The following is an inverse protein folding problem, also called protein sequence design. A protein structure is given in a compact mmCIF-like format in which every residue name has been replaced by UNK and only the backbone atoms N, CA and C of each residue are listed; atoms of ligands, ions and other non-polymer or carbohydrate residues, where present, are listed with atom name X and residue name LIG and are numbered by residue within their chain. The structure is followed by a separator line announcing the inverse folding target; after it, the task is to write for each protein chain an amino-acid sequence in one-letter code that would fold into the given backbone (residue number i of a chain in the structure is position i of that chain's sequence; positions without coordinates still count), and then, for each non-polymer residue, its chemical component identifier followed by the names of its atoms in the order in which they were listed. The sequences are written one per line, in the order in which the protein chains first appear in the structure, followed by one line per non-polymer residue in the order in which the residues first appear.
data_IF_205814517257
#
_entry.id   IF_205814517257
#
_cell.length_a   1.000
_cell.length_b   1.000
_cell.length_c   1.000
_cell.angle_alpha   90.00
_cell.angle_beta   90.00
_cell.angle_gamma   90.00
#
_symmetry.space_group_name_H-M   'P 1'
#
loop_
_entity.id
_entity.type
_entity.pdbx_description
1 polymer ?
#
# COMPACT_ATOMS: atom_id res chain seq x y z
N UNK A 1 -23.71 -16.14 12.88
CA UNK A 1 -23.50 -15.29 13.60
C UNK A 1 -22.93 -13.81 12.46
N UNK A 2 -23.64 -12.65 12.32
CA UNK A 2 -23.20 -11.27 11.69
C UNK A 2 -21.73 -10.86 11.78
N UNK A 3 -21.26 -10.58 10.88
CA UNK A 3 -19.16 -10.19 11.44
C UNK A 3 -19.47 -8.88 10.05
N UNK A 4 -19.33 -7.79 11.15
CA UNK A 4 -18.85 -6.56 10.15
C UNK A 4 -17.18 -6.43 10.69
N UNK A 5 -16.49 -5.83 9.23
CA UNK A 5 -15.19 -5.29 9.48
C UNK A 5 -14.69 -4.34 8.98
N UNK A 6 -14.39 -3.71 9.90
CA UNK A 6 -14.14 -2.26 9.52
C UNK A 6 -12.58 -2.33 8.93
N UNK A 7 -11.87 -1.92 8.36
CA UNK A 7 -10.14 -1.64 7.92
C UNK A 7 -9.89 -0.49 7.68
N UNK A 8 -8.92 -0.24 8.16
CA UNK A 8 -8.02 1.11 8.56
C UNK A 8 -6.45 0.73 7.72
N UNK A 9 -5.90 1.90 7.47
CA UNK A 9 -4.57 1.94 7.11
C UNK A 9 -4.52 1.27 5.24
N UNK A 10 -3.46 0.45 5.14
CA UNK A 10 -2.81 0.64 3.85
C UNK A 10 -3.17 -0.72 3.34
N UNK A 11 -3.05 -0.45 1.96
CA UNK A 11 -3.60 -1.97 0.90
C UNK A 11 -3.49 -3.38 1.58
N UNK A 12 -2.42 -3.65 2.23
CA UNK A 12 -2.32 -4.92 2.89
C UNK A 12 -3.11 -5.39 3.74
N UNK A 13 -3.41 -3.91 4.89
CA UNK A 13 -4.70 -4.28 5.34
C UNK A 13 -6.10 -4.48 4.70
N UNK A 14 -6.20 -3.99 3.36
CA UNK A 14 -7.39 -4.12 3.25
C UNK A 14 -6.81 -5.40 2.62
N UNK A 15 -5.99 -5.97 1.94
CA UNK A 15 -6.06 -7.34 1.45
C UNK A 15 -6.28 -8.19 2.79
N UNK A 16 -5.42 -8.15 3.82
CA UNK A 16 -5.65 -8.80 4.91
C UNK A 16 -7.62 -9.32 5.38
N UNK A 17 -7.77 -7.73 5.21
CA UNK A 17 -9.68 -7.59 5.62
C UNK A 17 -10.34 -8.72 4.15
N UNK A 18 -10.49 -8.84 3.64
CA UNK A 18 -10.61 -9.42 2.06
C UNK A 18 -10.00 -11.17 2.63
N UNK A 19 -8.93 -11.55 2.92
CA UNK A 19 -8.53 -12.74 3.18
C UNK A 19 -9.85 -13.26 5.01
N UNK A 20 -9.88 -12.03 5.67
CA UNK A 20 -10.78 -12.70 6.68
C UNK A 20 -12.07 -12.72 6.73
N UNK A 21 -12.42 -11.98 5.34
CA UNK A 21 -13.99 -12.25 4.76
C UNK A 21 -14.21 -13.20 4.31
N UNK A 22 -13.02 -13.85 3.66
CA UNK A 22 -12.72 -15.01 2.49
C UNK A 22 -12.93 -16.80 3.50
N UNK A 23 -12.66 -16.56 4.67
CA UNK A 23 -12.51 -17.27 5.71
C UNK A 23 -13.65 -17.52 6.80
N UNK A 24 -14.16 -16.54 7.00
CA UNK A 24 -15.51 -16.65 7.33
C UNK A 24 -16.87 -16.82 6.25
N UNK A 25 -16.77 -16.46 5.10
CA UNK A 25 -17.64 -16.92 4.11
C UNK A 25 -17.64 -18.32 3.81
N UNK A 26 -16.59 -19.04 4.08
CA UNK A 26 -16.71 -20.83 3.99
C UNK A 26 -17.18 -21.56 4.87
N UNK A 27 -17.41 -20.82 5.94
CA UNK A 27 -18.07 -21.12 7.32
C UNK A 27 -19.58 -20.88 7.01
N UNK A 28 -20.43 -22.06 7.21
CA UNK A 28 -22.03 -21.74 7.03
C UNK A 28 -22.65 -20.79 8.12
N UNK A 29 -21.91 -20.51 9.43
CA UNK A 29 -22.44 -20.44 9.90
C UNK A 29 -22.71 -18.75 11.33
N UNK A 30 -21.20 -18.20 9.80
CA UNK A 30 -20.95 -16.50 9.38
C UNK A 30 -21.48 -16.17 8.67
N UNK A 31 -21.86 -15.20 8.72
CA UNK A 31 -22.43 -13.92 7.14
C UNK A 31 -21.93 -12.60 7.68
N UNK A 32 -21.35 -11.96 6.58
CA UNK A 32 -21.06 -10.36 6.58
C UNK A 32 -22.09 -9.64 7.08
N UNK A 33 -21.45 -8.61 7.68
CA UNK A 33 -22.74 -7.35 7.70
C UNK A 33 -22.13 -6.14 7.06
N UNK A 34 -23.42 -5.39 6.60
CA UNK A 34 -23.12 -4.65 6.00
C UNK A 34 -22.91 -2.74 7.21
N UNK A 35 -23.22 -3.36 8.31
CA UNK A 35 -23.42 -2.29 8.92
C UNK A 35 -23.13 -2.90 10.53
N UNK A 36 -22.51 -1.97 11.41
CA UNK A 36 -21.86 -2.54 12.34
C UNK A 36 -23.05 -2.59 13.47
N UNK A 37 -24.67 -2.19 13.13
CA UNK A 37 -25.60 -2.18 14.25
C UNK A 37 -26.26 -3.62 13.65
N UNK A 38 -25.85 -4.40 12.59
CA UNK A 38 -26.57 -5.52 12.39
C UNK A 38 -26.05 -6.57 12.74
N UNK A 39 -24.29 -6.59 12.75
CA UNK A 39 -23.44 -6.90 13.63
C UNK A 39 -23.50 -7.60 14.68
N UNK A 40 -23.66 -9.25 15.04
CA UNK A 40 -23.39 -9.89 16.47
C UNK A 40 -21.65 -9.71 16.37
N UNK A 41 -20.99 -9.07 16.14
CA UNK A 41 -19.31 -9.22 15.94
C UNK A 41 -19.02 -8.15 15.28
N UNK A 42 -18.40 -7.01 16.53
CA UNK A 42 -17.71 -5.95 15.57
C UNK A 42 -16.29 -6.26 15.36
N UNK A 43 -15.71 -5.83 14.13
CA UNK A 43 -14.18 -6.37 13.73
C UNK A 43 -13.57 -5.45 13.43
N UNK A 44 -12.14 -4.83 13.84
CA UNK A 44 -11.79 -3.42 13.14
C UNK A 44 -10.12 -4.18 13.11
N UNK A 45 -9.58 -3.75 11.99
CA UNK A 45 -8.60 -4.03 11.24
C UNK A 45 -7.68 -2.85 11.44
N UNK A 46 -6.53 -2.92 12.24
CA UNK A 46 -6.00 -1.64 12.71
C UNK A 46 -4.64 -1.34 12.12
N UNK A 47 -4.29 -0.01 11.53
CA UNK A 47 -2.71 0.58 11.17
C UNK A 47 -2.03 0.81 13.11
N UNK A 48 -0.76 0.48 12.74
CA UNK A 48 0.17 0.33 14.36
C UNK A 48 1.37 1.29 13.14
N UNK A 49 1.59 1.56 12.29
CA UNK A 49 2.48 2.01 11.74
C UNK A 49 3.47 3.43 12.37
N UNK A 50 2.47 4.50 12.11
CA UNK A 50 3.10 5.69 12.40
C UNK A 50 1.98 6.50 13.42
N UNK A 51 2.24 7.34 14.36
CA UNK A 51 1.60 7.88 15.50
C UNK A 51 -0.37 8.12 14.86
N UNK A 52 0.17 9.10 13.83
CA UNK A 52 -1.38 9.45 13.56
C UNK A 52 -2.23 8.62 12.84
N UNK A 53 -1.79 7.04 12.59
CA UNK A 53 -2.49 5.72 12.35
C UNK A 53 -2.63 5.29 13.54
N UNK A 54 -2.09 5.11 15.18
CA UNK A 54 -2.70 4.44 15.38
C UNK A 54 -3.84 5.31 16.56
N UNK A 55 -3.42 6.57 16.46
CA UNK A 55 -4.40 7.39 17.10
C UNK A 55 -5.76 7.55 16.13
N UNK A 56 -6.15 7.18 14.80
CA UNK A 56 -7.09 6.80 14.14
C UNK A 56 -7.75 5.39 14.72
N UNK A 57 -7.14 4.84 14.58
CA UNK A 57 -7.12 3.46 14.81
C UNK A 57 -7.92 3.20 16.25
N UNK A 58 -7.14 3.63 17.16
CA UNK A 58 -8.12 4.12 18.65
C UNK A 58 -9.31 4.47 18.60
N UNK A 59 -9.05 6.01 17.90
CA UNK A 59 -10.52 6.64 17.99
C UNK A 59 -11.86 5.65 17.24
N UNK A 60 -11.19 4.80 16.40
CA UNK A 60 -11.99 3.96 15.94
C UNK A 60 -12.76 3.02 16.16
N UNK A 61 -11.55 2.06 16.90
CA UNK A 61 -12.16 1.45 18.20
C UNK A 61 -13.08 1.76 19.64
N UNK A 62 -12.95 3.00 19.64
CA UNK A 62 -13.87 3.35 20.67
C UNK A 62 -15.35 4.03 19.89
N UNK A 63 -15.10 4.24 19.44
CA UNK A 63 -16.57 4.57 17.76
C UNK A 63 -17.08 3.36 18.10
N UNK A 64 -16.55 2.31 17.47
CA UNK A 64 -16.81 0.64 17.42
C UNK A 64 -17.78 -0.07 18.87
N UNK A 65 -16.88 0.58 19.89
CA UNK A 65 -17.24 -0.05 20.90
C UNK A 65 -18.76 0.63 21.36
N UNK A 66 -19.04 2.23 20.97
CA UNK A 66 -20.31 2.38 21.44
C UNK A 66 -21.90 1.40 20.79
N UNK A 67 -21.41 1.18 19.72
CA UNK A 67 -22.39 -0.33 19.38
C UNK A 67 -22.77 -1.20 20.45
N UNK A 68 -21.75 -1.40 21.28
CA UNK A 68 -22.18 -2.54 21.50
C UNK A 68 -23.06 -2.08 23.22
N UNK A 69 -22.96 -0.97 23.36
CA UNK A 69 -23.93 -0.80 24.36
C UNK A 69 -25.43 0.10 23.65
N UNK A 70 -25.09 0.13 22.72
CA UNK A 70 -27.09 0.34 22.10
C UNK A 70 -27.61 -0.62 21.82
N UNK A 71 -27.38 -2.10 21.73
CA UNK A 71 -27.93 -2.96 21.28
C UNK A 71 -28.68 -3.81 22.72
N UNK A 72 -29.85 -4.27 21.69
CA UNK A 72 -30.81 -5.08 22.69
C UNK A 72 -29.87 -6.61 22.67
N UNK A 73 -29.20 -6.92 22.04
CA UNK A 73 -27.83 -8.18 22.56
C UNK A 73 -26.65 -7.77 22.64
N UNK A 74 -25.79 -8.76 23.36
CA UNK A 74 -24.20 -8.57 23.71
C UNK A 74 -23.95 -8.77 22.22
N UNK A 75 -23.09 -7.58 22.02
CA UNK A 75 -22.17 -7.63 20.81
C UNK A 75 -21.02 -7.57 21.46
N UNK A 76 -19.84 -8.33 20.54
CA UNK A 76 -18.57 -8.46 20.54
C UNK A 76 -17.77 -7.80 19.27
N UNK A 77 -16.85 -7.10 20.77
CA UNK A 77 -16.01 -6.13 19.69
C UNK A 77 -14.23 -6.95 19.43
N UNK A 78 -14.19 -7.24 18.50
CA UNK A 78 -12.75 -7.76 18.34
C UNK A 78 -12.03 -6.47 17.02
N UNK A 79 -10.33 -6.66 17.69
CA UNK A 79 -9.19 -5.91 17.05
C UNK A 79 -8.05 -6.74 16.84
N UNK A 80 -7.94 -6.17 15.30
CA UNK A 80 -7.04 -6.69 14.66
C UNK A 80 -6.17 -6.10 14.10
N UNK A 81 -5.04 -6.71 13.42
CA UNK A 81 -4.26 -5.82 12.77
C UNK A 81 -2.77 -5.30 13.09
N UNK A 82 -1.97 -4.58 12.92
CA UNK A 82 -0.68 -3.99 12.90
C UNK A 82 -0.95 -3.56 14.18
N UNK A 83 -1.74 -2.33 14.59
CA UNK A 83 -1.97 -1.93 16.08
C UNK A 83 -1.96 -2.73 17.18
N UNK A 84 -2.99 -3.94 16.98
CA UNK A 84 -2.91 -4.98 18.06
C UNK A 84 -1.88 -5.93 18.19
N UNK A 85 -1.03 -6.34 17.02
CA UNK A 85 -0.09 -7.15 17.36
C UNK A 85 1.22 -6.23 17.53
N UNK A 86 1.19 -4.50 17.62
CA UNK A 86 2.26 -4.23 18.17
C UNK A 86 2.45 -3.95 19.41
N UNK A 87 0.96 -3.93 20.22
CA UNK A 87 0.48 -3.32 21.41
C UNK A 87 0.04 -3.69 22.37
N UNK A 88 0.06 -5.44 21.91
CA UNK A 88 -1.50 -6.26 22.62
C UNK A 88 -1.27 -6.12 23.61
N UNK A 89 -0.65 -6.15 24.59
CA UNK A 89 -0.48 -6.28 26.27
C UNK A 89 -1.07 -4.82 26.77
N UNK A 90 -0.84 -3.52 26.27
CA UNK A 90 -1.00 -2.35 26.92
C UNK A 90 -2.72 -2.49 26.51
N UNK A 91 -2.97 -2.37 25.02
CA UNK A 91 -4.28 -2.54 24.35
C UNK A 91 -5.28 -3.70 25.41
N UNK A 92 -4.54 -4.83 25.80
CA UNK A 92 -5.47 -5.72 26.53
C UNK A 92 -5.75 -5.11 27.85
N UNK A 93 -4.86 -3.92 28.52
CA UNK A 93 -4.77 -3.77 30.03
C UNK A 93 -5.61 -2.00 29.98
N UNK A 94 -5.68 -1.63 28.86
CA UNK A 94 -5.73 -0.17 29.11
C UNK A 94 -7.65 0.02 28.34
N UNK A 95 -8.00 -0.98 27.44
CA UNK A 95 -9.35 -1.26 26.62
C UNK A 95 -10.16 -2.10 27.29
N UNK A 96 -10.77 -2.34 28.12
CA UNK A 96 -11.52 -3.12 28.73
C UNK A 96 -13.59 -3.48 27.77
N UNK A 97 -13.18 -2.89 27.31
CA UNK A 97 -14.92 -2.87 25.94
C UNK A 97 -14.55 -3.41 25.02
N UNK A 98 -12.79 -4.09 24.78
CA UNK A 98 -12.79 -5.07 23.63
C UNK A 98 -12.65 -6.60 23.94
N UNK A 99 -13.51 -7.70 23.49
CA UNK A 99 -13.60 -8.80 24.07
C UNK A 99 -12.43 -9.26 23.31
N UNK A 100 -11.58 -9.39 22.24
CA UNK A 100 -10.66 -10.33 21.62
C UNK A 100 -9.60 -9.11 21.13
N UNK A 101 -8.90 -9.19 21.38
CA UNK A 101 -6.79 -8.80 20.35
C UNK A 101 -6.68 -10.14 19.42
N UNK A 102 -6.57 -9.73 18.50
CA UNK A 102 -5.84 -10.73 16.99
C UNK A 102 -4.38 -10.63 16.68
N UNK A 103 -3.71 -10.87 16.30
CA UNK A 103 -2.33 -10.75 15.87
C UNK A 103 -2.28 -10.87 13.96
N UNK A 104 -1.90 -10.17 13.58
CA UNK A 104 -1.87 -10.14 11.99
C UNK A 104 -1.75 -11.68 11.11
N UNK A 105 -1.27 -12.27 12.20
CA UNK A 105 -1.14 -14.41 11.50
C UNK A 105 -2.30 -14.92 11.84
N UNK A 106 -3.07 -14.45 12.47
CA UNK A 106 -4.36 -15.06 12.99
C UNK A 106 -5.82 -15.55 12.16
N UNK A 107 -5.75 -15.21 11.10
CA UNK A 107 -6.61 -15.04 10.11
C UNK A 107 -7.13 -16.06 9.54
N UNK A 108 -5.93 -17.10 9.24
CA UNK A 108 -6.77 -19.04 9.11
C UNK A 108 -7.51 -19.23 10.36
N UNK A 109 -7.16 -18.98 11.11
CA UNK A 109 -8.21 -19.53 13.13
C UNK A 109 -9.25 -18.55 13.08
N UNK A 110 -9.41 -17.35 12.31
CA UNK A 110 -10.49 -16.58 12.64
C UNK A 110 -12.18 -17.07 12.78
N UNK A 111 -12.63 -17.89 12.13
CA UNK A 111 -13.40 -18.34 12.62
C UNK A 111 -13.56 -19.76 14.40
N UNK A 112 -12.50 -20.32 13.93
CA UNK A 112 -12.75 -20.97 15.61
C UNK A 112 -12.49 -19.78 16.62
N UNK A 113 -11.77 -18.68 15.95
CA UNK A 113 -11.64 -17.88 17.60
C UNK A 113 -12.77 -16.86 17.60
N UNK A 114 -13.95 -16.65 16.28
CA UNK A 114 -14.73 -15.79 16.85
C UNK A 114 -15.75 -16.97 17.56
N UNK A 115 -16.06 -17.99 16.77
CA UNK A 115 -16.70 -19.13 17.77
C UNK A 115 -16.99 -18.77 19.15
N UNK A 116 -15.83 -18.78 19.43
CA UNK A 116 -15.28 -19.36 21.41
C UNK A 116 -14.94 -17.96 21.87
N UNK A 117 -15.43 -16.82 21.78
CA UNK A 117 -15.15 -14.98 22.46
C UNK A 117 -16.49 -15.47 24.10
N UNK A 118 -16.26 -16.37 24.56
CA UNK A 118 -17.14 -17.19 25.63
C UNK A 118 -16.26 -15.74 27.27
N UNK A 119 -14.97 -15.22 26.81
CA UNK A 119 -14.48 -14.79 27.83
C UNK A 119 -13.27 -13.67 26.83
N UNK A 120 -12.80 -12.55 27.85
CA UNK A 120 -11.82 -11.41 27.00
C UNK A 120 -10.26 -12.52 26.84
N UNK A 121 -10.06 -11.92 25.48
CA UNK A 121 -8.71 -12.89 24.81
C UNK A 121 -7.71 -11.83 24.35
N UNK A 122 -6.93 -12.41 24.30
CA UNK A 122 -5.26 -11.74 23.92
C UNK A 122 -4.88 -12.89 23.22
N UNK A 123 -5.25 -12.98 21.25
CA UNK A 123 -4.58 -13.83 20.75
C UNK A 123 -3.21 -13.69 19.74
N UNK A 124 -2.51 -12.56 20.40
CA UNK A 124 -1.50 -12.25 19.26
C UNK A 124 0.06 -12.89 20.31
N UNK A 125 -0.01 -14.30 18.75
CA UNK A 125 0.71 -14.79 19.07
C UNK A 125 2.49 -15.03 18.55
N UNK A 126 2.63 -13.79 18.07
CA UNK A 126 3.82 -13.30 17.35
C UNK A 126 4.64 -14.81 16.83
N UNK A 127 3.38 -15.34 16.78
CA UNK A 127 4.62 -16.65 15.76
C UNK A 127 4.11 -16.11 14.03
N UNK A 128 5.33 -16.48 13.67
CA UNK A 128 5.26 -16.36 12.43
C UNK A 128 5.25 -17.72 11.53
N UNK A 129 4.70 -18.26 10.83
CA UNK A 129 4.86 -19.52 9.90
C UNK A 129 6.35 -19.63 8.81
N UNK A 130 6.88 -20.43 8.69
CA UNK A 130 8.22 -20.53 7.35
C UNK A 130 7.71 -19.97 6.02
N UNK A 131 6.66 -20.12 5.43
CA UNK A 131 5.91 -19.60 4.36
C UNK A 131 4.55 -19.31 4.58
N UNK A 132 4.40 -18.24 3.75
CA UNK A 132 3.09 -17.28 3.43
C UNK A 132 1.91 -18.39 2.45
N UNK A 133 0.94 -18.80 3.41
CA UNK A 133 -0.20 -19.49 2.71
C UNK A 133 -0.79 -19.26 1.33
N UNK A 134 -1.47 -19.70 0.88
CA UNK A 134 -2.67 -18.94 0.10
C UNK A 134 -3.92 -19.19 0.77
N UNK A 135 -4.53 -17.95 0.99
CA UNK A 135 -5.52 -18.00 1.29
C UNK A 135 -6.84 -17.82 0.78
N UNK A 136 -8.28 -18.22 0.85
CA UNK A 136 -8.90 -17.48 0.00
C UNK A 136 -9.65 -16.29 0.20
N UNK A 137 -9.66 -15.20 -0.30
CA UNK A 137 -10.26 -13.87 -0.46
C UNK A 137 -11.58 -14.00 -0.78
N UNK A 138 -12.25 -12.99 0.20
CA UNK A 138 -13.58 -11.98 -0.38
C UNK A 138 -13.43 -10.72 -0.83
N UNK A 139 -13.41 -10.06 -2.17
CA UNK A 139 -13.29 -9.11 -2.51
C UNK A 139 -14.27 -7.52 -2.02
N UNK A 140 -13.60 -6.60 -1.85
CA UNK A 140 -14.18 -5.58 -1.26
C UNK A 140 -14.48 -4.66 -2.52
N UNK A 141 -15.48 -3.79 -2.44
CA UNK A 141 -15.60 -2.99 -3.53
C UNK A 141 -15.59 -3.14 -5.12
N UNK A 142 -14.27 -2.47 -5.73
CA UNK A 142 -14.30 -2.42 -7.17
C UNK A 142 -13.74 -3.98 -7.70
N UNK A 143 -13.84 -4.31 -8.53
CA UNK A 143 -13.70 -6.05 -8.66
C UNK A 143 -12.64 -6.03 -9.89
N UNK A 144 -12.53 -4.58 -10.58
CA UNK A 144 -11.60 -4.61 -11.67
C UNK A 144 -10.08 -3.91 -11.53
N UNK A 145 -9.96 -3.21 -10.25
CA UNK A 145 -9.05 -3.27 -9.56
C UNK A 145 -8.38 -3.90 -8.88
N UNK A 146 -7.50 -5.08 -8.32
CA UNK A 146 -7.29 -5.98 -6.77
C UNK A 146 -5.80 -5.95 -6.96
N UNK A 147 -5.55 -5.58 -5.45
CA UNK A 147 -3.91 -6.01 -4.78
C UNK A 147 -3.78 -7.26 -4.83
N UNK A 148 -2.30 -7.86 -4.99
CA UNK A 148 -2.07 -9.65 -4.75
C UNK A 148 -0.73 -9.69 -4.06
N UNK A 149 -0.57 -10.06 -2.78
CA UNK A 149 -0.05 -9.91 -1.58
C UNK A 149 1.10 -10.57 -2.29
N UNK A 150 2.00 -10.85 -2.86
CA UNK A 150 3.26 -11.74 -3.03
C UNK A 150 4.15 -12.30 -2.02
N UNK A 151 4.31 -11.66 -0.99
CA UNK A 151 5.32 -11.78 0.09
C UNK A 151 4.75 -10.73 1.36
N UNK A 152 4.99 -11.09 2.46
CA UNK A 152 4.92 -10.59 3.92
C UNK A 152 6.22 -10.32 5.29
N UNK A 153 6.38 -9.40 5.30
CA UNK A 153 7.34 -9.46 6.49
C UNK A 153 8.55 -8.90 5.55
N UNK A 154 9.75 -8.12 6.34
CA UNK A 154 10.55 -7.49 5.77
C UNK A 154 11.73 -7.62 6.34
N UNK A 155 13.31 -7.45 5.65
CA UNK A 155 14.38 -8.22 6.15
C UNK A 155 15.39 -6.89 6.22
N UNK A 156 15.12 -5.21 5.35
CA UNK A 156 15.51 -4.21 5.04
C UNK A 156 16.06 -3.59 6.57
N UNK A 157 15.14 -3.88 7.60
CA UNK A 157 15.29 -3.55 9.24
C UNK A 157 16.21 -1.86 9.03
N UNK A 158 15.33 -0.82 8.19
CA UNK A 158 15.28 0.29 8.06
C UNK A 158 15.36 0.90 9.29
N UNK A 159 16.21 2.01 9.93
CA UNK A 159 16.25 2.71 11.60
C UNK A 159 14.93 2.83 11.79
N UNK A 160 14.24 3.82 11.23
CA UNK A 160 12.84 4.53 11.31
C UNK A 160 11.54 3.24 11.30
N UNK A 161 12.04 2.18 11.20
CA UNK A 161 10.94 0.87 10.54
C UNK A 161 10.47 -0.14 11.68
N UNK A 162 9.04 -0.39 11.90
CA UNK A 162 8.74 -0.96 13.01
C UNK A 162 7.78 -2.38 12.56
N UNK A 163 8.31 -2.68 10.92
CA UNK A 163 7.62 -3.62 10.23
C UNK A 163 8.14 -5.00 10.57
N UNK A 164 9.51 -4.97 10.69
CA UNK A 164 10.19 -6.09 11.24
C UNK A 164 9.53 -6.80 12.41
N UNK A 165 9.03 -6.12 13.45
CA UNK A 165 8.43 -6.41 14.72
C UNK A 165 6.90 -6.91 14.79
N UNK A 166 6.34 -6.04 13.57
CA UNK A 166 5.11 -6.43 13.32
C UNK A 166 4.80 -7.38 12.19
N UNK A 167 5.20 -7.94 11.38
CA UNK A 167 4.82 -8.52 10.07
C UNK A 167 5.99 -9.42 10.01
N UNK A 168 7.47 -9.89 11.22
CA UNK A 168 8.36 -10.50 10.88
C UNK A 168 9.01 -10.44 10.19
N UNK A 169 9.63 -11.42 9.82
CA UNK A 169 10.70 -11.80 8.67
C UNK A 169 10.18 -11.71 7.19
N UNK A 170 10.87 -12.01 6.18
CA UNK A 170 10.27 -11.64 4.86
C UNK A 170 9.98 -12.93 4.56
N UNK A 171 8.79 -12.84 3.85
CA UNK A 171 8.40 -14.30 3.20
C UNK A 171 7.48 -14.82 2.17
N UNK A 172 8.33 -15.09 0.87
CA UNK A 172 7.18 -15.14 -0.13
C UNK A 172 6.02 -16.04 -0.11
N UNK A 173 5.60 -15.69 -0.86
CA UNK A 173 4.48 -16.57 -1.29
C UNK A 173 4.84 -17.51 -2.60
N UNK A 174 4.63 -18.64 -2.92
CA UNK A 174 5.12 -19.55 -3.94
C UNK A 174 4.38 -19.32 -5.16
N UNK A 175 5.19 -19.30 -6.44
CA UNK A 175 4.67 -18.64 -7.29
C UNK A 175 3.99 -19.69 -7.99
N UNK A 176 3.68 -20.86 -7.93
CA UNK A 176 2.23 -21.83 -8.29
C UNK A 176 0.83 -20.74 -7.53
N UNK A 177 1.20 -20.59 -6.25
CA UNK A 177 -0.23 -19.68 -5.56
C UNK A 177 -0.22 -18.37 -5.86
N UNK A 178 0.50 -17.74 -5.93
CA UNK A 178 0.50 -16.45 -6.50
C UNK A 178 -0.26 -16.26 -8.13
N UNK A 179 0.15 -17.41 -8.66
CA UNK A 179 -0.33 -17.43 -10.42
C UNK A 179 -2.13 -18.18 -10.22
N UNK A 180 -2.34 -18.66 -9.56
CA UNK A 180 -3.19 -19.09 -9.01
C UNK A 180 -4.12 -18.28 -8.48
N UNK A 181 -4.17 -17.44 -7.16
CA UNK A 181 -4.82 -16.26 -7.02
C UNK A 181 -4.81 -14.97 -8.21
N UNK A 182 -3.91 -14.68 -8.64
CA UNK A 182 -3.93 -14.01 -9.97
C UNK A 182 -5.14 -14.66 -10.88
N UNK A 183 -5.50 -15.86 -11.54
CA UNK A 183 -6.04 -16.63 -12.35
C UNK A 183 -7.48 -16.25 -11.64
N UNK A 184 -8.16 -16.26 -10.52
CA UNK A 184 -9.07 -16.28 -9.80
C UNK A 184 -9.70 -14.83 -9.88
N UNK A 185 -8.53 -14.02 -9.31
CA UNK A 185 -8.83 -12.13 -9.79
C UNK A 185 -9.00 -11.56 -10.87
N UNK A 186 -8.35 -12.61 -11.66
CA UNK A 186 -9.02 -12.27 -13.35
C UNK A 186 -10.01 -13.02 -13.31
N UNK A 187 -10.46 -13.72 -13.27
CA UNK A 187 -11.73 -14.77 -13.32
C UNK A 187 -12.81 -13.95 -12.61
N UNK A 188 -12.55 -13.32 -12.12
CA UNK A 188 -13.86 -12.16 -10.94
C UNK A 188 -13.57 -10.94 -11.59
N UNK A 189 -13.51 -10.69 -12.98
CA UNK A 189 -13.36 -9.14 -13.47
C UNK A 189 -11.98 -8.10 -13.40
N UNK A 190 -10.98 -8.83 -12.80
CA UNK A 190 -9.86 -7.79 -12.38
C UNK A 190 -8.97 -7.70 -13.49
N UNK A 191 -9.08 -5.89 -14.02
CA UNK A 191 -8.20 -5.72 -15.26
C UNK A 191 -6.79 -5.19 -14.60
N UNK A 192 -6.69 -4.85 -13.84
CA UNK A 192 -5.68 -3.85 -13.07
C UNK A 192 -5.11 -5.04 -11.80
N UNK A 193 -3.83 -5.57 -12.19
CA UNK A 193 -3.45 -5.90 -10.39
C UNK A 193 -2.01 -5.44 -10.55
N UNK A 194 -2.46 -5.12 -8.89
CA UNK A 194 -1.36 -4.19 -8.26
C UNK A 194 -0.47 -5.21 -6.98
N UNK A 195 0.75 -5.62 -7.55
CA UNK A 195 1.65 -6.39 -7.07
C UNK A 195 2.10 -5.57 -5.34
N UNK A 196 1.97 -6.04 -4.53
CA UNK A 196 1.96 -5.58 -3.33
C UNK A 196 3.05 -6.50 -1.86
N UNK A 197 3.82 -5.96 -1.40
CA UNK A 197 4.82 -6.39 -0.43
C UNK A 197 5.26 -5.37 0.57
N UNK A 198 5.96 -6.15 1.70
CA UNK A 198 6.91 -4.50 2.35
C UNK A 198 7.90 -4.34 1.14
N UNK A 199 8.53 -5.14 0.59
CA UNK A 199 9.63 -5.36 -0.90
C UNK A 199 8.99 -5.94 -1.73
N UNK A 200 8.49 -5.74 -2.69
CA UNK A 200 8.06 -6.64 -4.13
C UNK A 200 9.43 -7.09 -4.57
N UNK A 201 10.33 -6.56 -4.54
CA UNK A 201 11.95 -6.56 -5.27
C UNK A 201 12.80 -7.55 -4.76
N UNK A 202 12.33 -8.02 -3.60
CA UNK A 202 12.65 -8.98 -2.94
C UNK A 202 12.33 -10.85 -3.38
N UNK A 203 11.12 -10.46 -3.94
CA UNK A 203 10.50 -11.74 -4.21
C UNK A 203 11.06 -13.03 -4.67
N UNK A 204 11.12 -13.77 -4.20
CA UNK A 204 11.66 -15.73 -4.41
C UNK A 204 13.07 -15.79 -3.88
N UNK A 205 13.67 -14.75 -3.16
CA UNK A 205 15.00 -14.66 -2.74
C UNK A 205 14.75 -15.55 -1.64
N UNK A 206 14.01 -15.80 -0.31
CA UNK A 206 14.08 -17.27 0.79
C UNK A 206 13.51 -18.42 0.14
N UNK A 207 12.70 -18.36 -1.17
CA UNK A 207 11.80 -19.69 -1.53
C UNK A 207 12.93 -20.14 -2.27
N UNK A 208 13.37 -20.01 -3.44
CA UNK A 208 14.45 -19.99 -4.48
C UNK A 208 15.57 -20.19 -4.54
N UNK A 209 16.44 -18.67 -3.25
CA UNK A 209 17.63 -18.81 -3.41
C UNK A 209 17.70 -17.44 -4.48
N UNK A 210 17.40 -16.66 -5.52
CA UNK A 210 17.07 -15.94 -6.09
C UNK A 210 16.12 -14.76 -6.65
N UNK A 211 16.63 -14.14 -7.16
CA UNK A 211 15.16 -12.92 -7.20
C UNK A 211 14.00 -13.52 -8.28
N UNK A 212 13.08 -13.41 -7.57
CA UNK A 212 11.76 -14.32 -9.18
C UNK A 212 10.54 -13.04 -9.25
N UNK A 213 11.13 -12.24 -8.98
CA UNK A 213 9.69 -11.28 -9.37
C UNK A 213 9.89 -11.00 -10.97
N UNK A 214 11.16 -10.93 -11.87
CA UNK A 214 10.81 -10.58 -13.43
C UNK A 214 10.28 -12.00 -13.58
N UNK A 215 10.78 -13.63 -13.70
CA UNK A 215 9.79 -14.88 -13.87
C UNK A 215 8.79 -14.64 -13.33
N UNK A 216 7.93 -14.28 -12.62
CA UNK A 216 6.74 -14.50 -12.24
C UNK A 216 5.97 -12.99 -12.74
N UNK A 217 6.90 -12.05 -13.32
CA UNK A 217 5.66 -11.27 -13.68
C UNK A 217 5.60 -11.87 -15.37
N UNK A 218 6.24 -12.36 -16.22
CA UNK A 218 6.38 -12.91 -17.45
C UNK A 218 5.57 -14.05 -17.49
N UNK A 219 4.79 -14.55 -16.13
CA UNK A 219 3.65 -15.43 -15.99
C UNK A 219 2.65 -14.80 -15.84
N UNK A 220 2.61 -14.17 -14.91
CA UNK A 220 0.97 -12.84 -15.14
C UNK A 220 0.80 -12.20 -15.94
N UNK A 221 1.62 -11.85 -17.13
CA UNK A 221 1.47 -11.44 -18.32
C UNK A 221 0.82 -11.91 -19.26
N UNK A 222 1.00 -13.25 -18.94
CA UNK A 222 0.33 -14.83 -19.96
C UNK A 222 -1.81 -14.99 -19.39
N UNK A 223 -1.68 -14.17 -18.63
CA UNK A 223 -3.42 -14.33 -17.89
C UNK A 223 -3.90 -13.46 -18.69
N UNK A 224 -5.00 -13.74 -19.75
CA UNK A 224 -4.96 -12.46 -20.98
C UNK A 224 -6.42 -11.58 -20.41
N UNK A 225 -6.99 -12.04 -18.77
CA UNK A 225 -7.57 -10.92 -18.76
C UNK A 225 -6.69 -9.94 -18.08
N UNK A 226 -5.91 -10.43 -17.63
CA UNK A 226 -5.24 -9.17 -16.73
C UNK A 226 -5.24 -8.05 -17.77
N UNK A 227 -5.20 -6.85 -18.08
CA UNK A 227 -5.19 -5.93 -19.10
C UNK A 227 -3.56 -4.97 -18.23
N UNK A 228 -3.47 -4.60 -17.08
CA UNK A 228 -2.35 -3.57 -16.22
C UNK A 228 -1.47 -4.47 -14.95
N UNK A 229 -0.85 -4.67 -14.72
CA UNK A 229 0.09 -5.00 -13.57
C UNK A 229 1.20 -4.16 -13.02
N UNK A 230 1.15 -3.55 -11.87
CA UNK A 230 1.58 -2.72 -11.15
C UNK A 230 2.29 -2.86 -10.32
N UNK A 231 3.36 -2.57 -10.30
CA UNK A 231 4.60 -2.14 -9.09
C UNK A 231 4.52 -1.34 -8.12
N UNK A 232 4.33 -1.77 -6.56
CA UNK A 232 4.39 -1.24 -5.62
C UNK A 232 5.39 -1.72 -4.77
N UNK A 233 6.32 -0.91 -4.09
CA UNK A 233 6.65 -1.20 -2.60
C UNK A 233 7.88 -1.39 -3.18
N UNK A 234 8.95 -1.25 -4.42
CA UNK A 234 10.23 -1.74 -4.79
C UNK A 234 11.31 -1.16 -4.25
N UNK A 235 12.37 -1.79 -3.61
CA UNK A 235 13.84 -1.31 -3.24
C UNK A 235 14.25 -1.48 -3.94
N UNK A 236 15.30 -0.08 -4.20
CA UNK A 236 15.86 0.62 -5.54
C UNK A 236 17.48 -0.57 -5.94
N UNK A 237 17.47 -0.72 -4.35
CA UNK A 237 19.08 -1.57 -4.50
C UNK A 237 18.94 -3.03 -5.08
N UNK A 238 17.69 -3.56 -5.32
CA UNK A 238 17.25 -5.03 -6.43
C UNK A 238 16.34 -4.95 -7.32
N UNK A 239 16.54 -3.48 -8.33
CA UNK A 239 15.81 -3.27 -9.63
C UNK A 239 16.78 -3.65 -10.57
N UNK A 240 17.30 -4.90 -10.53
CA UNK A 240 18.11 -5.76 -11.32
C UNK A 240 18.13 -5.27 -13.55
N UNK A 241 18.85 -5.54 -13.98
CA UNK A 241 18.35 -4.83 -15.22
C UNK A 241 17.64 -5.89 -16.12
N UNK A 242 17.13 -7.28 -15.53
CA UNK A 242 16.26 -7.97 -16.04
C UNK A 242 14.84 -7.79 -15.66
N UNK A 243 14.71 -6.70 -14.34
CA UNK A 243 13.33 -6.49 -14.12
C UNK A 243 12.94 -5.47 -15.09
N UNK A 244 14.06 -4.49 -15.30
CA UNK A 244 14.16 -3.46 -16.23
C UNK A 244 13.32 -3.65 -17.77
N UNK A 245 14.26 -4.68 -18.33
CA UNK A 245 14.04 -5.53 -19.23
C UNK A 245 12.73 -5.71 -19.65
N UNK A 246 12.03 -6.69 -18.47
CA UNK A 246 10.92 -7.36 -18.48
C UNK A 246 9.51 -6.35 -18.20
N UNK A 247 10.02 -5.20 -17.89
CA UNK A 247 8.91 -4.18 -17.37
C UNK A 247 9.33 -3.27 -19.07
N UNK A 248 10.02 -3.09 -19.48
CA UNK A 248 10.10 -2.77 -21.28
C UNK A 248 9.49 -3.77 -21.93
N UNK A 249 10.06 -4.72 -21.93
CA UNK A 249 9.10 -5.61 -23.31
C UNK A 249 7.57 -6.29 -23.02
N UNK A 250 7.35 -6.34 -21.99
CA UNK A 250 5.70 -6.50 -21.21
C UNK A 250 4.69 -5.80 -21.15
N UNK A 251 3.52 -5.82 -21.99
CA UNK A 251 2.60 -4.45 -22.71
C UNK A 251 1.73 -4.30 -21.50
N UNK A 252 1.39 -5.64 -20.78
CA UNK A 252 0.97 -5.36 -19.42
C UNK A 252 1.27 -4.90 -18.58
N UNK A 253 2.89 -4.71 -17.97
CA UNK A 253 3.31 -3.89 -16.97
C UNK A 253 3.13 -2.30 -16.91
N UNK A 254 2.47 -1.40 -16.24
CA UNK A 254 2.46 -0.36 -16.20
C UNK A 254 3.56 0.17 -16.01
N UNK A 255 4.11 1.33 -16.91
CA UNK A 255 5.15 2.15 -17.01
C UNK A 255 5.39 2.83 -15.93
N UNK A 256 5.45 2.34 -14.69
CA UNK A 256 5.13 2.75 -13.73
C UNK A 256 5.75 1.70 -12.05
N UNK A 257 6.53 2.82 -11.48
CA UNK A 257 7.41 2.03 -10.27
C UNK A 257 7.31 2.78 -9.18
N UNK A 258 7.23 2.37 -8.25
CA UNK A 258 6.95 2.95 -6.58
C UNK A 258 8.11 2.53 -6.04
N UNK A 259 9.11 3.54 -5.97
CA UNK A 259 10.37 3.16 -5.11
C UNK A 259 10.63 4.29 -4.43
N UNK A 260 10.39 4.06 -2.87
CA UNK A 260 10.39 4.85 -1.82
C UNK A 260 12.03 4.79 -1.34
N UNK A 261 12.84 5.99 -1.65
CA UNK A 261 13.98 5.90 -1.89
C UNK A 261 14.01 6.71 -0.15
N UNK A 262 13.49 7.10 0.66
CA UNK A 262 13.86 7.63 1.36
C UNK A 262 14.19 9.55 1.64
N UNK A 263 15.62 9.49 1.21
CA UNK A 263 16.27 10.48 1.38
C UNK A 263 17.46 10.50 0.14
N UNK A 264 18.44 11.36 -0.10
CA UNK A 264 19.19 11.40 -1.56
C UNK A 264 20.39 11.75 -0.88
N UNK A 265 20.70 11.58 0.46
CA UNK A 265 22.08 12.30 1.13
C UNK A 265 22.49 10.67 1.56
N UNK A 266 23.93 10.88 1.73
CA UNK A 266 24.44 9.03 1.74
C UNK A 266 24.51 9.18 3.01
N UNK A 267 24.92 10.38 3.91
CA UNK A 267 24.73 10.76 5.50
C UNK A 267 23.42 9.90 6.76
N UNK A 268 22.71 10.61 5.60
CA UNK A 268 21.08 10.28 6.09
C UNK A 268 20.77 8.93 5.85
N UNK A 269 21.01 8.56 4.46
CA UNK A 269 20.23 6.87 4.05
C UNK A 269 21.54 5.72 5.03
N UNK A 270 22.68 6.16 5.58
CA UNK A 270 23.09 5.45 6.05
C UNK A 270 22.77 5.45 7.55
N UNK A 271 22.27 6.27 8.13
CA UNK A 271 22.01 6.47 9.39
C UNK A 271 20.12 5.66 9.05
N UNK A 272 19.48 6.05 8.47
CA UNK A 272 18.31 5.03 8.30
C UNK A 272 18.97 3.84 7.54
N UNK A 273 19.72 2.72 7.38
CA UNK A 273 20.26 1.60 7.28
C UNK A 273 19.79 1.66 6.19
N UNK A 274 19.82 2.44 5.42
CA UNK A 274 20.04 1.85 3.91
C UNK A 274 21.15 1.67 3.08
N UNK A 275 21.29 0.99 2.69
CA UNK A 275 21.92 0.06 1.24
C UNK A 275 22.44 1.22 0.36
N UNK A 276 21.46 1.86 0.06
CA UNK A 276 21.20 2.73 -1.13
C UNK A 276 22.75 3.71 -0.84
N UNK A 277 23.05 4.75 -1.73
CA UNK A 277 23.38 5.80 -2.15
C UNK A 277 22.74 6.59 -3.10
N UNK A 278 23.00 8.22 -2.75
CA UNK A 278 22.71 9.13 -3.44
C UNK A 278 22.91 8.49 -5.53
N UNK A 279 24.18 8.44 -5.29
CA UNK A 279 24.87 8.13 -6.75
C UNK A 279 24.05 6.74 -7.36
N UNK A 280 23.50 5.28 -6.19
CA UNK A 280 23.31 4.36 -6.70
C UNK A 280 21.44 4.62 -7.23
N UNK A 281 21.10 5.69 -6.37
CA UNK A 281 19.57 6.04 -6.78
C UNK A 281 19.30 6.49 -8.35
N UNK A 282 20.26 8.01 -8.14
CA UNK A 282 20.33 8.66 -9.27
C UNK A 282 20.59 7.04 -10.74
N UNK A 283 21.39 6.59 -10.67
CA UNK A 283 22.01 5.45 -11.37
C UNK A 283 20.53 4.11 -12.05
N UNK A 284 19.83 3.72 -11.09
CA UNK A 284 18.96 3.44 -11.05
C UNK A 284 17.83 4.00 -11.93
N UNK A 285 17.43 5.39 -11.53
CA UNK A 285 16.60 5.81 -11.94
C UNK A 285 16.61 6.25 -13.61
N UNK A 286 18.08 6.69 -13.87
CA UNK A 286 18.96 6.72 -15.54
C UNK A 286 18.34 5.73 -16.11
N UNK A 287 18.90 4.43 -15.35
CA UNK A 287 18.36 3.50 -15.96
C UNK A 287 16.86 2.79 -16.93
N UNK A 288 16.19 2.94 -15.60
CA UNK A 288 14.59 3.28 -15.66
C UNK A 288 14.54 3.77 -16.34
N UNK A 289 14.90 5.37 -17.17
CA UNK A 289 14.08 6.65 -18.13
C UNK A 289 14.87 6.10 -19.49
N UNK A 290 16.35 5.48 -19.19
CA UNK A 290 16.87 4.66 -20.39
C UNK A 290 16.25 3.60 -21.70
N UNK A 291 16.08 2.35 -20.66
CA UNK A 291 15.11 1.63 -21.01
C UNK A 291 13.32 1.81 -21.39
N UNK A 292 12.97 2.52 -20.51
CA UNK A 292 11.36 2.97 -20.58
C UNK A 292 11.38 4.23 -20.49
N UNK A 293 11.52 5.27 -21.75
CA UNK A 293 11.65 6.49 -22.03
C UNK A 293 10.12 7.49 -20.99
N UNK A 294 8.80 6.98 -21.46
CA UNK A 294 8.09 7.30 -20.56
C UNK A 294 7.09 6.52 -19.05
N UNK A 295 8.68 6.02 -18.97
CA UNK A 295 8.37 5.51 -16.95
C UNK A 295 7.94 6.79 -16.22
N UNK A 296 6.77 6.23 -15.33
CA UNK A 296 6.58 7.45 -14.29
C UNK A 296 7.04 6.80 -12.73
N UNK A 297 7.75 7.52 -12.41
CA UNK A 297 8.70 6.72 -11.00
C UNK A 297 7.95 7.48 -10.31
N UNK A 298 7.40 7.03 -9.23
CA UNK A 298 6.89 7.18 -7.71
C UNK A 298 7.85 7.21 -6.50
N UNK A 299 7.88 8.03 -5.55
CA UNK A 299 8.68 8.04 -4.45
C UNK A 299 8.19 8.48 -3.25
N UNK A 300 8.75 7.91 -2.25
CA UNK A 300 8.48 8.98 -1.02
C UNK A 300 9.72 9.31 -0.35
N UNK A 301 9.70 10.26 0.35
CA UNK A 301 11.10 11.18 1.20
C UNK A 301 10.62 11.32 2.55
N UNK A 302 11.17 11.22 3.67
CA UNK A 302 11.14 11.37 4.62
C UNK A 302 12.36 12.64 5.22
N UNK A 303 11.80 13.88 5.69
CA UNK A 303 12.53 15.11 6.44
C UNK A 303 12.79 15.11 7.69
N UNK A 304 13.48 15.42 8.36
CA UNK A 304 13.75 15.62 9.63
C UNK A 304 14.15 14.31 10.16
N UNK A 305 14.79 13.65 9.89
CA UNK A 305 15.43 12.64 10.31
C UNK A 305 16.79 12.84 11.13
N UNK A 306 16.65 12.22 12.51
CA UNK A 306 17.76 12.34 13.60
C UNK A 306 18.80 12.52 12.61
N UNK A 307 19.65 13.97 12.86
CA UNK A 307 20.73 14.17 12.65
C UNK A 307 20.95 14.52 11.44
N UNK A 308 19.75 14.70 10.73
CA UNK A 308 19.69 15.28 9.02
C UNK A 308 19.82 16.78 9.30
N UNK A 309 21.09 17.02 8.35
CA UNK A 309 21.92 19.25 8.85
C UNK A 309 20.99 19.84 7.48
N UNK A 310 21.35 20.78 7.88
CA UNK A 310 20.83 22.06 6.42
C UNK A 310 21.71 21.29 5.41
N UNK A 311 22.84 21.23 5.27
CA UNK A 311 23.53 20.78 3.80
C UNK A 311 22.99 18.92 3.40
N UNK A 312 22.17 18.26 4.09
CA UNK A 312 22.08 16.80 3.63
C UNK A 312 20.28 17.29 2.97
N UNK A 313 19.84 18.43 3.55
CA UNK A 313 18.39 18.51 3.44
C UNK A 313 18.38 19.79 1.72
N UNK A 314 19.72 20.16 1.82
CA UNK A 314 20.06 20.94 0.52
C UNK A 314 20.34 19.96 -0.63
N UNK A 315 20.74 19.08 -0.20
CA UNK A 315 21.10 17.89 -0.85
C UNK A 315 19.83 16.63 -1.39
N UNK A 316 19.18 16.92 -0.82
CA UNK A 316 17.76 15.94 -1.25
C UNK A 316 16.99 17.36 -1.86
N UNK A 317 16.99 18.42 -2.10
CA UNK A 317 16.43 19.32 -2.65
C UNK A 317 16.65 19.43 -4.00
N UNK A 318 17.71 19.62 -3.91
CA UNK A 318 18.74 19.24 -5.63
C UNK A 318 18.29 18.14 -6.24
N UNK A 319 18.25 17.10 -5.22
CA UNK A 319 18.00 15.85 -6.25
C UNK A 319 16.39 15.94 -6.27
N UNK A 320 15.85 16.82 -5.62
CA UNK A 320 14.35 16.15 -6.44
C UNK A 320 14.29 17.63 -7.23
N UNK A 321 14.48 18.56 -7.77
CA UNK A 321 14.70 19.79 -8.53
C UNK A 321 15.33 18.68 -9.87
N UNK A 322 16.37 18.11 -9.73
CA UNK A 322 17.10 17.23 -10.74
C UNK A 322 16.66 16.05 -11.41
N UNK A 323 16.27 15.53 -10.28
CA UNK A 323 15.67 14.39 -11.01
C UNK A 323 14.30 14.28 -11.31
N UNK A 324 13.70 14.70 -11.11
CA UNK A 324 11.88 15.51 -11.29
C UNK A 324 11.24 14.07 -11.44
N UNK A 325 11.28 13.45 -10.50
CA UNK A 325 10.09 12.55 -10.37
C UNK A 325 8.73 12.72 -10.26
N UNK A 326 8.04 11.95 -11.32
CA UNK A 326 6.28 12.25 -11.90
C UNK A 326 5.75 12.12 -10.51
N UNK A 327 5.96 11.40 -9.51
CA UNK A 327 4.69 11.24 -8.50
C UNK A 327 5.95 11.49 -6.90
N UNK A 328 5.74 11.98 -5.92
CA UNK A 328 6.28 12.21 -4.65
C UNK A 328 5.53 12.49 -3.63
N UNK A 329 5.42 11.57 -3.01
CA UNK A 329 5.31 12.00 -1.49
C UNK A 329 6.19 12.26 -0.47
N UNK A 330 6.34 13.22 0.55
CA UNK A 330 6.75 13.78 1.59
C UNK A 330 5.79 13.09 3.31
N UNK A 331 7.26 13.14 4.02
CA UNK A 331 6.12 12.46 5.10
C UNK A 331 7.88 13.81 6.30
N UNK A 332 6.92 14.11 6.97
CA UNK A 332 8.23 14.37 8.79
C UNK A 332 8.24 13.30 9.51
N UNK A 333 9.57 13.02 9.80
CA UNK A 333 9.75 11.82 10.21
C UNK A 333 9.14 12.01 11.53
N UNK A 334 8.58 10.66 11.47
CA UNK A 334 7.75 10.16 13.17
C UNK A 334 8.77 9.66 14.01
N UNK A 335 8.83 9.78 15.21
CA UNK A 335 9.40 9.22 16.35
C UNK A 335 8.81 8.20 17.26
N UNK A 336 8.99 6.63 16.24
CA UNK A 336 8.27 5.60 16.56
C UNK A 336 9.23 4.96 17.46
N UNK A 337 8.47 4.44 19.11
CA UNK A 337 8.71 3.69 20.13
C UNK A 337 9.60 2.11 19.32
N UNK A 338 10.25 2.28 20.15
CA UNK A 338 10.86 0.57 19.81
C UNK A 338 11.81 0.38 18.56
N UNK A 339 12.11 1.54 17.63
CA UNK A 339 12.97 1.60 16.60
C UNK A 339 14.34 2.28 17.16
N UNK A 340 15.55 1.99 16.34
CA UNK A 340 17.02 2.43 16.52
C UNK A 340 16.60 4.22 16.30
N UNK A 341 15.89 4.59 15.10
CA UNK A 341 15.96 6.14 14.83
C UNK A 341 14.99 7.04 16.50
N UNK A 342 14.04 6.04 16.78
CA UNK A 342 13.58 6.62 18.23
C UNK A 342 14.48 6.98 19.49
N UNK A 343 15.27 5.95 19.02
CA UNK A 343 16.34 6.12 20.29
C UNK A 343 17.66 6.77 20.12
N UNK A 344 17.71 8.10 18.95
CA UNK A 344 18.40 9.08 18.65
C UNK A 344 18.31 9.87 19.33
N UNK A 345 19.55 10.07 19.68
CA UNK A 345 19.87 11.71 20.49
C UNK A 345 19.38 13.04 19.45
N UNK A 346 19.72 13.39 18.80
CA UNK A 346 20.07 14.49 17.53
C UNK A 346 18.28 14.51 17.09
N UNK A 347 17.47 14.59 17.41
CA UNK A 347 16.28 14.75 16.80
C UNK A 347 16.23 16.38 16.37
N UNK A 348 15.04 16.09 15.46
CA UNK A 348 15.15 17.40 14.74
C UNK A 348 13.73 18.04 15.01
N UNK A 349 13.77 19.57 15.16
CA UNK A 349 12.08 19.97 15.71
C UNK A 349 11.46 20.19 14.81
N UNK A 350 10.15 19.82 15.60
CA UNK A 350 9.13 20.00 14.34
C UNK A 350 8.60 20.50 13.02
N UNK A 351 9.22 22.42 13.69
CA UNK A 351 8.94 23.54 13.14
C UNK A 351 9.99 23.29 11.67
N UNK A 352 11.21 22.60 12.10
CA UNK A 352 12.03 22.27 11.33
C UNK A 352 11.30 21.30 10.20
N UNK A 353 11.25 20.32 10.82
CA UNK A 353 10.36 19.46 9.84
C UNK A 353 9.00 19.45 8.96
N UNK A 354 8.47 20.84 9.51
CA UNK A 354 7.77 21.04 8.86
C UNK A 354 7.70 22.45 7.76
N UNK A 355 9.03 22.89 7.88
CA UNK A 355 9.57 23.60 6.67
C UNK A 355 10.05 22.79 5.75
N UNK A 356 10.92 21.99 5.89
CA UNK A 356 11.53 21.35 5.16
C UNK A 356 10.71 20.15 4.11
N UNK A 357 9.64 20.00 4.95
CA UNK A 357 8.60 19.25 4.21
C UNK A 357 7.46 20.23 3.05
N UNK A 358 7.48 21.34 3.53
CA UNK A 358 6.46 22.51 2.74
C UNK A 358 7.79 22.68 1.34
N UNK A 359 8.91 22.56 1.99
CA UNK A 359 9.54 23.15 0.86
C UNK A 359 9.58 22.17 -0.53
N UNK A 360 10.17 20.40 0.07
CA UNK A 360 10.07 20.09 -1.33
C UNK A 360 8.65 19.73 -1.67
N UNK A 361 7.26 20.21 -1.11
CA UNK A 361 6.14 19.30 -1.47
C UNK A 361 5.78 20.91 -2.58
N UNK A 362 6.16 22.33 -2.06
CA UNK A 362 5.91 23.19 -3.41
C UNK A 362 7.00 23.04 -4.46
N UNK A 363 8.12 22.66 -4.47
CA UNK A 363 9.07 21.87 -5.31
C UNK A 363 8.52 20.89 -6.49
N UNK A 364 7.70 20.30 -5.64
CA UNK A 364 7.30 19.09 -6.48
C UNK A 364 5.61 19.55 -7.45
N UNK A 365 5.12 20.38 -6.74
CA UNK A 365 4.09 20.98 -7.21
C UNK A 365 4.16 21.24 -8.41
N UNK A 366 5.92 22.18 -9.33
CA UNK A 366 6.10 22.45 -9.67
C UNK A 366 6.29 21.52 -11.46
N UNK A 367 6.97 20.75 -10.64
CA UNK A 367 7.31 19.36 -11.39
C UNK A 367 6.08 18.31 -11.80
N UNK A 368 5.31 18.48 -10.88
CA UNK A 368 4.10 17.54 -11.33
C UNK A 368 2.98 18.37 -11.81
N UNK A 369 3.02 19.42 -11.86
CA UNK A 369 2.27 20.20 -13.31
C UNK A 369 3.11 20.25 -14.81
N UNK A 370 4.54 20.36 -14.35
CA UNK A 370 5.16 20.12 -15.74
C UNK A 370 4.71 18.77 -16.24
N UNK A 371 4.52 18.19 -15.65
CA UNK A 371 4.49 16.83 -15.93
C UNK A 371 3.47 16.24 -16.68
N UNK A 372 2.25 16.81 -16.08
CA UNK A 372 0.97 17.14 -16.25
C UNK A 372 0.42 17.94 -17.56
N UNK A 373 1.18 19.06 -17.81
CA UNK A 373 1.14 19.81 -18.88
C UNK A 373 1.60 18.80 -20.16
N UNK A 374 2.59 18.19 -20.15
CA UNK A 374 3.40 17.74 -21.17
C UNK A 374 2.63 16.53 -21.68
N UNK A 375 1.20 16.31 -21.20
CA UNK A 375 0.19 15.24 -21.55
C UNK A 375 -0.79 16.56 -22.00
N UNK A 376 -1.41 17.39 -21.97
CA UNK A 376 -2.06 17.99 -23.04
C UNK A 376 -1.50 17.92 -24.50
N UNK A 377 -2.93 17.56 -25.64
CA UNK A 377 -2.83 16.71 -27.03
C UNK A 377 -2.62 15.77 -26.78
N UNK A 378 -2.17 14.50 -25.69
CA UNK A 378 -1.95 13.36 -26.07
C UNK A 378 -3.41 12.18 -26.18
N UNK A 379 -3.81 11.40 -26.55
CA UNK A 379 -4.83 10.55 -25.93
C UNK A 379 -4.29 9.26 -25.23
N UNK A 380 -4.70 9.53 -23.87
CA UNK A 380 -4.30 8.52 -22.74
C UNK A 380 -5.57 7.60 -22.90
N UNK A 381 -5.15 5.96 -22.61
CA UNK A 381 -5.75 4.66 -22.02
C UNK A 381 -6.34 5.03 -20.64
N UNK A 382 -7.55 5.06 -20.27
CA UNK A 382 -7.95 5.33 -18.73
C UNK A 382 -8.54 4.40 -18.16
N UNK A 383 -8.77 3.94 -17.20
CA UNK A 383 -9.65 2.91 -16.30
C UNK A 383 -10.42 3.55 -16.17
N UNK A 384 -11.70 3.44 -16.19
CA UNK A 384 -13.25 4.35 -15.67
C UNK A 384 -13.14 3.35 -14.07
N UNK A 385 -12.82 4.98 -12.89
CA UNK A 385 -13.40 4.18 -11.73
C UNK A 385 -14.81 4.64 -11.33
N UNK A 386 -15.39 5.85 -11.55
CA UNK A 386 -16.55 6.10 -11.12
C UNK A 386 -17.46 7.59 -12.34
N UNK A 387 -18.31 7.15 -12.00
CA UNK A 387 -19.06 8.55 -12.94
C UNK A 387 -19.93 9.34 -11.62
N UNK A 388 -19.65 10.63 -11.82
CA UNK A 388 -20.00 12.16 -11.27
C UNK A 388 -21.27 12.22 -10.84
N UNK A 389 -22.08 13.27 -10.34
CA UNK A 389 -23.46 13.07 -10.12
C UNK A 389 -24.00 14.24 -11.10
N UNK A 390 -23.07 14.75 -11.99
CA UNK A 390 -22.75 15.79 -13.05
C UNK A 390 -22.90 14.65 -14.69
N UNK A 391 -22.56 13.62 -14.59
CA UNK A 391 -22.19 12.81 -15.39
C UNK A 391 -21.31 12.71 -16.21
N UNK A 392 -20.12 13.30 -15.72
CA UNK A 392 -18.41 13.18 -16.07
C UNK A 392 -17.88 11.83 -15.64
N UNK A 393 -17.11 11.74 -15.86
CA UNK A 393 -16.17 10.17 -15.27
C UNK A 393 -14.99 10.24 -14.68
N UNK A 394 -14.63 9.99 -13.69
CA UNK A 394 -13.45 9.65 -13.25
C UNK A 394 -12.82 8.68 -13.48
N UNK A 395 -11.15 8.42 -13.82
CA UNK A 395 -10.62 7.14 -13.93
C UNK A 395 -9.16 7.40 -13.90
N UNK A 396 -8.62 6.86 -14.36
CA UNK A 396 -6.76 6.63 -14.06
C UNK A 396 -6.15 5.83 -15.28
N UNK A 397 -5.34 6.56 -15.45
CA UNK A 397 -3.89 6.32 -16.58
C UNK A 397 -2.71 4.59 -16.20
N UNK A 398 -2.54 4.89 -16.74
CA UNK A 398 -0.97 3.42 -16.18
C UNK A 398 -0.25 4.20 -15.57
N UNK A 399 -0.31 5.30 -15.97
CA UNK A 399 1.23 6.06 -14.70
C UNK A 399 0.39 6.52 -13.88
N UNK A 400 -0.75 5.99 -13.31
CA UNK A 400 -1.50 6.48 -11.96
C UNK A 400 -1.59 5.37 -10.93
N UNK A 401 -1.39 5.04 -9.41
CA UNK A 401 -1.59 3.98 -8.86
C UNK A 401 -3.41 4.69 -8.13
N UNK A 402 -3.86 3.39 -7.82
CA UNK A 402 -5.66 3.68 -7.14
C UNK A 402 -5.14 4.69 -6.02
N UNK A 403 -6.19 5.75 -5.49
CA UNK A 403 -5.90 6.67 -4.13
C UNK A 403 -4.91 7.31 -3.83
N UNK A 404 -3.92 7.04 -4.52
CA UNK A 404 -2.47 8.03 -3.97
C UNK A 404 -2.22 8.65 -5.03
N UNK A 405 -2.40 8.56 -6.65
CA UNK A 405 -1.58 9.55 -7.18
C UNK A 405 -2.85 9.94 -7.97
N UNK A 406 -3.05 10.89 -9.43
CA UNK A 406 -3.61 11.82 -10.17
C UNK A 406 -4.51 10.78 -10.88
N UNK A 407 -5.68 11.68 -10.99
CA UNK A 407 -7.07 11.33 -11.59
C UNK A 407 -6.83 12.17 -12.95
N UNK A 408 -8.11 11.25 -14.12
CA UNK A 408 -8.84 11.66 -14.97
C UNK A 408 -10.06 11.95 -15.20
N UNK A 409 -10.51 13.10 -14.91
CA UNK A 409 -11.49 13.97 -15.20
C UNK A 409 -11.94 13.90 -16.81
N UNK A 410 -13.29 13.43 -16.92
CA UNK A 410 -13.45 13.06 -18.65
C UNK A 410 -15.10 13.32 -19.03
N UNK A 411 -14.80 13.87 -19.81
CA UNK A 411 -16.42 13.80 -20.67
C UNK A 411 -16.68 12.58 -21.25
N UNK A 412 -17.69 12.09 -22.15
CA UNK A 412 -18.25 10.81 -22.89
C UNK A 412 -19.19 11.21 -23.40
N UNK A 413 -19.34 10.92 -24.69
CA UNK A 413 -21.01 10.71 -25.41
C UNK A 413 -21.21 9.08 -25.35
N UNK A 414 -20.36 7.89 -25.02
CA UNK A 414 -21.07 6.66 -24.42
C UNK A 414 -21.37 7.13 -23.20
N UNK A 415 -21.96 5.83 -22.64
CA UNK A 415 -22.80 5.38 -21.24
C UNK A 415 -21.71 4.26 -20.67
N UNK A 416 -20.30 4.89 -19.98
CA UNK A 416 -19.36 4.06 -19.50
C UNK A 416 -19.68 3.24 -18.21
N UNK A 417 -19.19 2.45 -17.93
CA UNK A 417 -19.17 1.50 -16.57
C UNK A 417 -17.90 1.77 -16.09
N UNK A 418 -17.97 1.77 -14.85
CA UNK A 418 -16.86 1.69 -13.99
C UNK A 418 -15.75 -0.20 -13.95
N UNK A 419 -14.39 0.41 -14.50
CA UNK A 419 -13.79 -1.08 -15.10
C UNK A 419 -14.18 -1.12 -16.33
N UNK A 420 -14.50 -0.17 -16.97
CA UNK A 420 -14.15 0.00 -18.55
C UNK A 420 -12.90 1.12 -18.78
N UNK A 421 -12.21 0.70 -19.98
CA UNK A 421 -11.30 1.43 -20.80
C UNK A 421 -11.55 2.10 -22.17
N UNK A 422 -11.23 3.63 -21.57
CA UNK A 422 -11.70 4.98 -22.50
C UNK A 422 -10.26 5.43 -22.90
N UNK A 423 -10.54 5.74 -24.23
CA UNK A 423 -9.31 6.84 -24.80
C UNK A 423 -9.95 7.86 -24.67
N UNK A 424 -8.87 8.60 -23.92
CA UNK A 424 -9.05 10.24 -23.49
C UNK A 424 -8.42 10.62 -24.26
N UNK A 425 -8.70 11.79 -24.80
CA UNK A 425 -7.75 13.44 -25.39
C UNK A 425 -8.03 14.07 -24.40
N UNK A 426 -6.27 14.38 -23.36
CA UNK A 426 -6.21 15.69 -22.88
C UNK A 426 -6.13 16.49 -23.31
N UNK A 427 -7.28 17.83 -22.50
CA UNK A 427 -7.19 19.04 -22.95
C UNK A 427 -6.88 20.01 -22.23
N UNK A 428 -7.13 19.56 -20.69
CA UNK A 428 -5.85 20.70 -19.58
C UNK A 428 -5.46 20.17 -18.64
N UNK A 429 -4.66 20.16 -17.75
CA UNK A 429 -3.99 19.75 -16.56
C UNK A 429 -3.69 20.76 -15.21
N UNK A 430 -3.62 20.43 -14.33
CA UNK A 430 -3.96 20.92 -13.05
C UNK A 430 -2.75 20.30 -12.17
N UNK A 431 -2.07 20.56 -11.37
CA UNK A 431 -1.28 20.56 -10.49
C UNK A 431 -1.16 18.24 -10.16
N UNK A 432 -2.45 18.54 -10.10
CA UNK A 432 -2.42 16.87 -9.54
C UNK A 432 -3.43 15.95 -10.50
N UNK A 433 -4.61 16.67 -11.32
CA UNK A 433 -5.12 16.04 -11.99
C UNK A 433 -5.36 16.50 -13.56
N UNK A 434 -6.01 15.72 -14.52
CA UNK A 434 -6.13 15.92 -15.98
C UNK A 434 -7.68 16.35 -16.23
N UNK A 435 -7.61 17.03 -17.38
CA UNK A 435 -9.20 17.19 -18.10
C UNK A 435 -9.09 16.51 -19.13
N UNK A 436 -10.36 16.19 -19.68
CA UNK A 436 -10.22 15.62 -21.11
C UNK A 436 -11.44 15.10 -21.64
N UNK A 437 -11.82 14.72 -22.95
CA UNK A 437 -12.24 13.68 -23.54
C UNK A 437 -12.88 12.73 -24.31
N UNK A 438 -13.40 11.98 -24.30
CA UNK A 438 -13.20 10.17 -25.33
C UNK A 438 -13.13 10.67 -26.44
N UNK A 439 -12.53 10.23 -26.82
CA UNK A 439 -12.65 9.93 -28.17
C UNK A 439 -12.77 8.51 -29.46
#
# INVERSE_FOLDING_TARGET
MKVYIETLGCPKNFNDTEVAKGCLCEERDFTLADSPEEADIIMVNTCGFINDAKKESIDKILEMSGYKESGESEKKLVVSGCLSERYSKELFDEMPEVDCFIGVNEYERLPEILRNLHSRKNLVSGCVGDTLPRMRRKLDGNPFTSTLKIAEGCNNYCAYCVIPSIRGGFRSKKMEDVLAEAEELAASGCKELILIAQDVTNYGIDLYGEYKLPELLRQLCRIDALHWIRLMYCYEDRITDELIEVMAAEPKICHYIDIPIQHAADPVLRAMNRRSTGATIRSTIHRLREAIPDIHIRTTLIVGFPGETEQDFEELLDFVETARLERLGVFAYSREEGTPAGEMENQIDEAVKEERLDAIMRRQLDISLAVNQAKIGKCLEVLVEERDEDGSYVGRTVYDAPEIDNAVLFTSKRDLRAGDLALVQINDAFDYDLIGVEV
#
